data_IF_639823456650
#
_entry.id   IF_639823456650
#
_cell.length_a   1.000
_cell.length_b   1.000
_cell.length_c   1.000
_cell.angle_alpha   90.00
_cell.angle_beta   90.00
_cell.angle_gamma   90.00
#
_symmetry.space_group_name_H-M   'P 1'
#
loop_
_entity.id
_entity.type
_entity.pdbx_description
1 polymer ?
#
# COMPACT_ATOMS: atom_id res chain seq x y z
N UNK A 1 12.82 -16.88 -7.82
CA UNK A 1 12.14 -15.90 -7.15
C UNK A 1 11.03 -15.15 -7.26
N UNK A 2 9.74 -15.82 -7.32
CA UNK A 2 8.43 -14.66 -8.28
C UNK A 2 8.52 -13.55 -7.55
N UNK A 3 8.41 -12.34 -8.22
CA UNK A 3 8.43 -11.00 -7.76
C UNK A 3 6.86 -11.22 -7.43
N UNK A 4 7.03 -10.83 -6.24
CA UNK A 4 5.53 -10.37 -5.54
C UNK A 4 5.06 -9.33 -6.21
N UNK A 5 3.80 -9.56 -6.20
CA UNK A 5 3.00 -7.98 -6.79
C UNK A 5 2.88 -6.85 -5.59
N UNK A 6 3.74 -6.01 -6.00
CA UNK A 6 3.82 -4.43 -5.08
C UNK A 6 2.21 -4.75 -4.43
N UNK A 7 1.84 -4.30 -2.84
CA UNK A 7 0.54 -4.20 -2.21
C UNK A 7 -0.19 -3.23 -3.12
N UNK A 8 0.35 -2.19 -2.92
CA UNK A 8 -0.32 -0.89 -3.77
C UNK A 8 -0.78 -1.64 -5.23
N UNK A 9 -0.05 -2.03 -5.90
CA UNK A 9 -1.11 -2.88 -7.38
C UNK A 9 -2.27 -3.38 -7.03
N UNK A 10 -1.74 -4.74 -5.78
CA UNK A 10 -2.86 -5.25 -5.31
C UNK A 10 -3.99 -4.89 -5.61
N UNK A 11 -4.02 -3.62 -4.23
CA UNK A 11 -5.04 -2.55 -3.81
C UNK A 11 -5.73 -2.06 -4.90
N UNK A 12 -5.24 -1.74 -5.93
CA UNK A 12 -6.01 -1.41 -7.19
C UNK A 12 -6.48 -2.38 -7.91
N UNK A 13 -6.11 -3.39 -7.78
CA UNK A 13 -6.50 -4.64 -8.94
C UNK A 13 -7.95 -4.67 -8.12
N UNK A 14 -7.69 -4.93 -6.96
CA UNK A 14 -9.18 -5.99 -5.75
C UNK A 14 -10.02 -4.11 -5.87
N UNK A 15 -9.84 -3.22 -5.91
CA UNK A 15 -11.03 -1.60 -5.78
C UNK A 15 -11.53 -1.66 -6.80
N UNK A 16 -10.45 -2.04 -8.28
CA UNK A 16 -11.09 -2.26 -9.49
C UNK A 16 -12.40 -2.80 -9.88
N UNK A 17 -11.63 -3.66 -9.56
CA UNK A 17 -12.46 -5.03 -9.69
C UNK A 17 -13.88 -5.11 -8.95
N UNK A 18 -14.10 -4.37 -7.77
CA UNK A 18 -14.81 -3.78 -6.79
C UNK A 18 -15.98 -2.67 -7.69
N UNK A 19 -14.90 -1.54 -8.54
CA UNK A 19 -15.97 -0.81 -9.02
C UNK A 19 -16.53 -1.24 -10.17
N UNK A 20 -16.00 -2.18 -10.55
CA UNK A 20 -16.32 -2.86 -12.11
C UNK A 20 -17.10 -3.72 -11.75
N UNK A 21 -17.69 -3.61 -10.51
CA UNK A 21 -19.04 -5.13 -9.95
C UNK A 21 -18.42 -6.51 -10.59
N UNK A 22 -17.50 -6.81 -10.70
CA UNK A 22 -16.69 -8.32 -11.11
C UNK A 22 -16.97 -9.09 -9.58
N UNK A 23 -16.35 -8.03 -8.40
CA UNK A 23 -16.62 -8.94 -7.37
C UNK A 23 -17.18 -8.30 -6.24
N UNK A 24 -17.39 -8.76 -5.26
CA UNK A 24 -18.17 -7.74 -3.81
C UNK A 24 -16.91 -7.30 -3.17
N UNK A 25 -17.00 -6.15 -2.50
CA UNK A 25 -15.98 -5.29 -1.49
C UNK A 25 -16.21 -6.27 -0.57
N UNK A 26 -16.74 -7.19 0.12
CA UNK A 26 -16.37 -8.63 1.26
C UNK A 26 -15.12 -9.44 0.45
N UNK A 27 -15.55 -9.93 -0.79
CA UNK A 27 -14.59 -11.19 -1.37
C UNK A 27 -13.44 -10.28 -1.46
N UNK A 28 -13.12 -8.94 -1.40
CA UNK A 28 -11.98 -8.25 -1.83
C UNK A 28 -11.05 -8.11 -0.54
N UNK A 29 -11.78 -7.68 0.64
CA UNK A 29 -11.32 -7.33 1.20
C UNK A 29 -10.75 -8.81 2.11
N UNK A 30 -11.49 -9.70 2.11
CA UNK A 30 -10.65 -11.40 2.49
C UNK A 30 -9.91 -11.64 1.76
N UNK A 31 -9.73 -11.38 0.52
CA UNK A 31 -8.46 -11.88 -0.43
C UNK A 31 -7.66 -11.21 -0.20
N UNK A 32 -7.52 -9.25 -0.41
CA UNK A 32 -6.43 -8.62 0.32
C UNK A 32 -6.06 -9.25 1.67
N UNK A 33 -6.85 -9.33 2.76
CA UNK A 33 -5.90 -9.68 4.26
C UNK A 33 -5.49 -11.04 3.90
N UNK A 34 -5.61 -12.13 3.26
CA UNK A 34 -5.17 -13.21 3.04
C UNK A 34 -3.64 -13.50 1.87
N UNK A 35 -4.23 -12.16 0.87
CA UNK A 35 -2.83 -11.90 -0.17
C UNK A 35 -1.90 -11.09 1.08
N UNK A 36 -2.09 -10.29 1.36
CA UNK A 36 -1.06 -9.77 2.57
C UNK A 36 -0.45 -10.91 4.00
N UNK A 37 -0.63 -12.26 4.01
CA UNK A 37 0.05 -12.99 4.65
C UNK A 37 -0.06 -12.54 6.16
N UNK A 38 -0.99 -11.66 6.75
CA UNK A 38 -1.04 -11.23 8.18
C UNK A 38 -0.34 -9.73 8.33
N UNK A 39 0.08 -9.49 7.01
CA UNK A 39 0.05 -7.68 7.24
C UNK A 39 -1.01 -6.29 6.97
N UNK A 40 -2.04 -7.48 6.95
CA UNK A 40 -3.13 -6.55 6.87
C UNK A 40 -4.23 -7.31 7.91
N UNK A 41 -5.10 -6.62 8.79
CA UNK A 41 -5.98 -7.35 9.44
C UNK A 41 -7.28 -6.97 8.52
N UNK A 42 -8.13 -7.43 8.77
CA UNK A 42 -9.73 -7.67 7.64
C UNK A 42 -9.97 -5.95 7.88
N UNK A 43 -9.94 -5.51 8.54
CA UNK A 43 -10.09 -3.99 9.15
C UNK A 43 -9.44 -3.27 7.89
N UNK A 44 -8.03 -3.44 8.30
CA UNK A 44 -6.69 -3.02 7.23
C UNK A 44 -6.99 -2.53 6.07
N UNK A 45 -7.22 -3.71 5.60
CA UNK A 45 -7.83 -4.42 3.99
C UNK A 45 -9.17 -3.86 3.66
N UNK A 46 -10.02 -3.60 4.55
CA UNK A 46 -11.31 -2.93 4.13
C UNK A 46 -11.34 -1.18 3.89
N UNK A 47 -10.32 -0.50 5.02
CA UNK A 47 -10.00 -0.04 4.84
C UNK A 47 -8.84 0.81 3.34
N UNK A 48 -8.31 -0.20 3.05
CA UNK A 48 -7.10 -0.06 2.15
C UNK A 48 -8.01 -0.19 1.03
N UNK A 49 -9.31 -0.90 0.29
CA UNK A 49 -10.09 -1.49 -0.63
C UNK A 49 -11.23 0.31 -0.68
N UNK A 50 -11.15 0.51 0.26
CA UNK A 50 -12.23 1.58 0.23
C UNK A 50 -11.19 3.05 0.10
N UNK A 51 -10.12 3.07 0.26
CA UNK A 51 -9.16 4.18 -0.16
C UNK A 51 -8.16 3.99 -1.60
N UNK A 52 -8.62 2.97 -2.23
CA UNK A 52 -8.10 2.60 -3.32
C UNK A 52 -7.58 3.40 -4.32
N UNK A 53 -8.21 4.45 -4.93
CA UNK A 53 -8.40 5.53 -5.43
C UNK A 53 -6.91 6.25 -5.13
N UNK A 54 -6.54 6.72 -4.07
CA UNK A 54 -5.86 7.40 -3.30
C UNK A 54 -4.59 6.75 -3.17
N UNK A 55 -4.41 5.59 -3.01
CA UNK A 55 -3.28 4.38 -2.56
C UNK A 55 -2.18 5.09 -3.21
N UNK A 56 -2.09 5.03 -4.34
CA UNK A 56 -0.53 5.45 -5.15
C UNK A 56 -0.18 6.63 -4.81
N UNK A 57 -0.78 7.99 -4.35
CA UNK A 57 -0.52 9.02 -3.95
C UNK A 57 0.12 9.16 -2.60
N UNK A 58 -1.03 8.60 -1.81
CA UNK A 58 -0.38 8.27 -0.29
C UNK A 58 0.82 7.58 -0.44
N UNK A 59 1.02 6.35 -1.24
CA UNK A 59 2.52 6.05 -0.84
C UNK A 59 3.49 6.45 -1.57
N UNK A 60 3.53 7.14 -2.85
CA UNK A 60 4.30 7.86 -3.38
C UNK A 60 4.92 9.31 -2.09
N UNK A 61 3.85 10.03 -1.12
CA UNK A 61 4.06 11.03 -0.28
C UNK A 61 4.80 10.32 0.88
N UNK A 62 4.73 9.32 1.42
CA UNK A 62 4.92 8.94 1.82
C UNK A 62 6.48 8.31 1.93
N UNK A 63 6.86 7.47 0.59
CA UNK A 63 7.97 7.56 -0.21
C UNK A 63 8.82 8.68 -0.23
N UNK A 64 8.55 9.61 -0.33
CA UNK A 64 8.86 10.69 -1.27
C UNK A 64 9.72 11.14 0.43
N UNK A 65 8.68 11.85 1.65
CA UNK A 65 9.02 11.72 2.95
C UNK A 65 9.56 11.02 3.75
N UNK A 66 10.05 9.95 3.45
CA UNK A 66 10.59 8.44 3.88
C UNK A 66 12.14 8.90 3.11
N UNK A 67 12.38 9.18 2.07
CA UNK A 67 13.47 9.91 1.98
C UNK A 67 14.11 10.50 1.89
N UNK A 68 13.36 12.00 2.24
CA UNK A 68 13.95 13.22 2.58
C UNK A 68 14.42 12.88 4.11
N UNK A 69 13.90 12.50 4.94
CA UNK A 69 14.14 11.47 6.29
C UNK A 69 15.13 11.55 6.00
N UNK A 70 15.28 10.23 5.56
CA UNK A 70 16.80 9.84 5.35
C UNK A 70 17.84 10.31 5.07
N UNK A 71 17.80 10.85 3.71
CA UNK A 71 18.77 12.10 3.38
C UNK A 71 18.87 12.99 4.00
N UNK A 72 18.06 13.78 5.01
CA UNK A 72 18.50 14.87 6.09
C UNK A 72 18.92 14.04 7.60
N UNK A 73 18.93 12.53 7.72
CA UNK A 73 19.81 12.20 8.79
C UNK A 73 21.15 12.12 8.38
N UNK A 74 21.51 11.34 7.14
CA UNK A 74 22.53 11.19 6.25
C UNK A 74 23.32 12.47 6.33
N UNK A 75 23.00 13.41 5.75
CA UNK A 75 23.51 14.51 5.40
C UNK A 75 23.75 15.26 7.15
N UNK A 76 22.99 15.09 8.14
CA UNK A 76 23.30 15.25 9.52
C UNK A 76 24.56 14.85 10.13
N UNK A 77 24.41 13.50 9.69
CA UNK A 77 25.10 12.94 10.57
C UNK A 77 26.76 12.57 9.80
N UNK A 78 27.06 13.60 8.34
CA UNK A 78 27.81 13.58 7.36
C UNK A 78 28.89 14.96 7.84
N UNK A 79 28.58 15.60 8.66
CA UNK A 79 28.62 17.27 9.01
C UNK A 79 29.44 17.56 10.29
N UNK A 80 29.90 16.31 10.95
CA UNK A 80 30.82 15.96 12.37
C UNK A 80 31.97 15.93 11.97
N UNK A 81 32.62 16.69 10.73
CA UNK A 81 34.29 16.61 10.77
C UNK A 81 34.92 18.55 11.23
#
# INVERSE_FOLDING_TARGET
MTARTPLVDQIEALGRAVDDGLISRGEAVASLAEWSQGGLTELGAAKAIDDWKNMRVRYTSLYLDTVEAIERITRGLGGAQ
#
